data_IF_426581735462
#
_entry.id   IF_426581735462
#
_cell.length_a   1.000
_cell.length_b   1.000
_cell.length_c   1.000
_cell.angle_alpha   90.00
_cell.angle_beta   90.00
_cell.angle_gamma   90.00
#
_symmetry.space_group_name_H-M   'P 1'
#
loop_
_entity.id
_entity.type
_entity.pdbx_description
1 polymer ?
#
# COMPACT_ATOMS: atom_id res chain seq x y z
N UNK A 1 4.88 -10.87 -23.13
CA UNK A 1 6.31 -10.19 -22.28
C UNK A 1 6.24 -9.24 -21.32
N UNK A 2 5.23 -9.52 -20.50
CA UNK A 2 4.79 -8.72 -19.81
C UNK A 2 4.59 -9.13 -18.06
N UNK A 3 5.73 -9.63 -17.46
CA UNK A 3 5.59 -10.39 -16.13
C UNK A 3 6.52 -10.34 -15.15
N UNK A 4 7.12 -8.78 -15.27
CA UNK A 4 8.53 -8.60 -14.32
C UNK A 4 8.34 -7.56 -13.05
N UNK A 5 7.27 -6.48 -13.67
CA UNK A 5 6.63 -5.85 -12.38
C UNK A 5 5.93 -5.81 -11.36
N UNK A 6 4.75 -7.17 -11.63
CA UNK A 6 3.96 -6.97 -10.96
C UNK A 6 4.18 -7.46 -9.61
N UNK A 7 5.35 -8.42 -9.84
CA UNK A 7 5.60 -9.98 -8.64
C UNK A 7 6.48 -9.05 -7.76
N UNK A 8 7.52 -7.86 -7.91
CA UNK A 8 8.06 -6.81 -6.76
C UNK A 8 7.42 -6.34 -5.91
N UNK A 9 6.01 -6.21 -5.78
CA UNK A 9 4.75 -5.60 -5.02
C UNK A 9 4.12 -7.26 -4.36
N UNK A 10 4.55 -8.26 -4.85
CA UNK A 10 3.53 -9.62 -4.23
C UNK A 10 4.39 -10.46 -3.15
N UNK A 11 5.30 -10.21 -3.20
CA UNK A 11 6.48 -11.08 -2.34
C UNK A 11 6.65 -11.13 -0.74
N UNK A 12 5.80 -10.25 -0.01
CA UNK A 12 5.93 -10.43 1.50
C UNK A 12 5.22 -10.46 2.23
N UNK A 13 3.50 -11.60 1.79
CA UNK A 13 2.69 -12.48 2.31
C UNK A 13 2.23 -13.37 1.89
N UNK A 14 3.14 -14.89 1.67
CA UNK A 14 3.68 -16.48 1.42
C UNK A 14 1.64 -17.00 2.05
N UNK A 15 1.05 -16.41 2.39
CA UNK A 15 -0.47 -16.95 2.91
C UNK A 15 -1.67 -16.13 2.74
N UNK A 16 -1.36 -14.91 2.44
CA UNK A 16 -2.23 -13.65 2.58
C UNK A 16 -2.84 -13.41 1.39
N UNK A 17 -4.13 -13.69 0.74
CA UNK A 17 -4.62 -12.99 -0.87
C UNK A 17 -3.71 -11.80 -1.32
N UNK A 18 -3.53 -11.60 -2.58
CA UNK A 18 -2.88 -10.38 -3.03
C UNK A 18 -3.46 -9.85 -3.35
N UNK A 19 -3.16 -7.84 -3.85
CA UNK A 19 -4.29 -7.06 -3.48
C UNK A 19 -5.14 -7.15 -4.88
N UNK A 20 -4.96 -7.42 -6.02
CA UNK A 20 -6.04 -7.39 -7.48
C UNK A 20 -6.73 -8.46 -7.05
N UNK A 21 -6.46 -9.74 -6.28
CA UNK A 21 -7.54 -10.60 -6.34
C UNK A 21 -8.21 -10.09 -5.24
N UNK A 22 -7.86 -9.94 -4.23
CA UNK A 22 -8.44 -9.34 -2.99
C UNK A 22 -9.95 -8.33 -3.52
N UNK A 23 -9.23 -7.49 -4.79
CA UNK A 23 -10.27 -6.49 -5.29
C UNK A 23 -11.41 -7.42 -6.10
N UNK A 24 -11.00 -8.29 -6.80
CA UNK A 24 -11.46 -9.09 -7.85
C UNK A 24 -12.71 -9.27 -7.11
N UNK A 25 -12.52 -10.40 -6.07
CA UNK A 25 -13.66 -11.16 -5.05
C UNK A 25 -14.08 -9.92 -4.53
N UNK A 26 -13.96 -8.82 -4.28
CA UNK A 26 -14.82 -7.76 -3.43
C UNK A 26 -16.13 -7.41 -4.31
N UNK A 27 -15.32 -7.08 -5.36
CA UNK A 27 -16.55 -6.57 -6.89
C UNK A 27 -17.64 -8.00 -7.31
N UNK A 28 -17.00 -8.92 -6.97
CA UNK A 28 -18.23 -10.17 -6.94
C UNK A 28 -18.57 -10.22 -6.02
N UNK A 29 -18.49 -10.59 -4.79
CA UNK A 29 -19.52 -10.26 -3.14
C UNK A 29 -20.55 -8.95 -3.62
N UNK A 30 -19.66 -7.42 -4.19
CA UNK A 30 -20.58 -6.39 -3.98
C UNK A 30 -21.87 -6.75 -5.12
N UNK A 31 -21.04 -7.35 -6.41
CA UNK A 31 -22.00 -7.73 -7.49
C UNK A 31 -22.97 -8.74 -6.82
N UNK A 32 -23.16 -9.73 -6.07
CA UNK A 32 -24.04 -10.59 -5.79
C UNK A 32 -24.95 -10.34 -4.52
N UNK A 33 -24.56 -9.03 -3.75
CA UNK A 33 -25.10 -8.36 -2.86
C UNK A 33 -26.32 -7.33 -3.56
N UNK A 34 -25.73 -6.50 -4.67
CA UNK A 34 -26.65 -5.77 -5.81
C UNK A 34 -28.08 -6.68 -6.35
N UNK A 35 -27.22 -7.58 -6.59
CA UNK A 35 -28.42 -8.60 -7.42
C UNK A 35 -29.23 -8.72 -6.96
N UNK A 36 -29.42 -9.14 -5.45
CA UNK A 36 -30.32 -9.70 -4.28
C UNK A 36 -30.82 -10.82 -4.85
N UNK A 37 -31.92 -11.48 -4.05
CA UNK A 37 -32.55 -12.83 -4.52
C UNK A 37 -32.03 -13.53 -3.61
N UNK A 38 -30.44 -13.02 -2.88
CA UNK A 38 -30.23 -14.26 -1.93
C UNK A 38 -31.34 -14.33 -0.53
N UNK A 39 -31.01 -15.08 0.45
CA UNK A 39 -31.36 -15.56 1.55
C UNK A 39 -31.05 -14.27 2.76
N UNK A 40 -31.51 -13.88 4.02
CA UNK A 40 -30.37 -13.34 5.15
C UNK A 40 -29.74 -13.45 5.20
N UNK A 41 -28.99 -14.49 5.69
CA UNK A 41 -28.20 -15.87 6.31
C UNK A 41 -27.25 -15.33 4.95
N UNK A 42 -27.36 -15.93 3.93
CA UNK A 42 -26.39 -15.68 2.50
C UNK A 42 -26.34 -13.94 2.56
N UNK A 43 -26.72 -13.30 2.73
CA UNK A 43 -26.21 -12.01 2.61
C UNK A 43 -26.09 -11.33 3.64
N UNK A 44 -25.97 -12.31 4.99
CA UNK A 44 -24.85 -11.68 5.48
C UNK A 44 -23.68 -12.40 5.86
N UNK A 45 -23.27 -13.38 5.04
CA UNK A 45 -22.25 -14.38 4.80
C UNK A 45 -20.97 -13.44 3.51
N UNK A 46 -22.05 -13.37 2.87
CA UNK A 46 -21.66 -11.88 1.70
C UNK A 46 -21.08 -10.91 2.14
N UNK A 47 -22.00 -10.17 3.16
CA UNK A 47 -21.18 -9.03 3.66
C UNK A 47 -19.87 -9.40 4.35
N UNK A 48 -19.89 -10.14 5.31
CA UNK A 48 -18.87 -10.80 6.63
C UNK A 48 -17.68 -10.89 5.41
N UNK A 49 -17.65 -11.58 4.23
CA UNK A 49 -16.12 -11.54 3.31
C UNK A 49 -16.26 -10.55 2.85
N UNK A 50 -17.13 -9.49 2.62
CA UNK A 50 -16.99 -8.46 1.79
C UNK A 50 -16.31 -7.57 2.66
N UNK A 51 -16.31 -7.14 3.97
CA UNK A 51 -15.85 -6.57 5.24
C UNK A 51 -14.09 -7.11 4.95
N UNK A 52 -13.90 -8.72 5.15
CA UNK A 52 -13.05 -9.06 5.70
C UNK A 52 -11.81 -9.11 4.60
N UNK A 53 -12.44 -8.99 2.59
CA UNK A 53 -11.46 -8.65 1.54
C UNK A 53 -11.33 -7.09 1.65
N UNK A 54 -11.81 -6.29 2.11
CA UNK A 54 -11.85 -4.77 2.17
C UNK A 54 -10.90 -4.80 2.90
N UNK A 55 -10.73 -5.40 4.37
CA UNK A 55 -9.69 -5.24 5.51
C UNK A 55 -8.29 -5.62 4.50
N UNK A 56 -8.19 -6.45 4.03
CA UNK A 56 -7.19 -6.97 3.05
C UNK A 56 -6.83 -6.09 2.09
N UNK A 57 -7.33 -5.03 1.27
CA UNK A 57 -7.14 -4.09 0.39
C UNK A 57 -6.81 -3.42 1.33
N UNK A 58 -7.36 -2.49 2.27
CA UNK A 58 -6.53 -1.31 3.20
C UNK A 58 -4.59 -1.77 3.24
N UNK A 59 -4.91 -3.11 4.40
CA UNK A 59 -3.30 -3.39 4.58
C UNK A 59 -2.10 -3.07 3.36
N UNK A 60 -2.80 -3.75 1.97
CA UNK A 60 -1.80 -3.68 1.12
C UNK A 60 -1.79 -2.27 0.63
N UNK A 61 -2.48 -1.01 0.54
CA UNK A 61 -3.01 -0.08 -0.09
C UNK A 61 -1.75 0.92 1.32
N UNK A 62 -1.98 0.72 2.82
CA UNK A 62 -1.47 1.26 3.65
C UNK A 62 0.42 0.68 3.85
N UNK A 63 0.67 -0.06 3.38
CA UNK A 63 2.12 -0.97 3.06
C UNK A 63 2.52 0.10 2.18
N UNK A 64 1.74 -0.21 0.95
CA UNK A 64 2.00 0.90 0.02
C UNK A 64 2.85 2.24 0.12
N UNK A 65 1.71 2.41 0.83
CA UNK A 65 2.01 4.46 1.33
C UNK A 65 2.68 4.90 2.08
N UNK A 66 3.40 3.53 3.35
CA UNK A 66 4.60 3.76 4.04
C UNK A 66 5.53 3.42 3.50
N UNK A 67 5.73 2.87 2.36
CA UNK A 67 7.27 2.26 1.62
C UNK A 67 7.28 3.74 0.63
N UNK A 68 6.23 4.19 0.01
CA UNK A 68 6.52 5.53 -0.28
C UNK A 68 7.05 6.54 0.41
N UNK A 69 5.98 6.60 1.92
CA UNK A 69 6.24 7.82 2.53
C UNK A 69 7.80 7.66 3.35
N UNK A 70 8.48 6.60 3.16
CA UNK A 70 10.00 6.07 3.84
C UNK A 70 10.81 6.57 2.46
N UNK A 71 10.55 6.26 1.23
CA UNK A 71 11.60 6.13 0.11
C UNK A 71 11.69 7.89 -0.20
N UNK A 72 10.69 8.67 0.26
CA UNK A 72 10.57 10.24 0.21
C UNK A 72 11.29 11.24 1.28
N UNK A 73 11.11 10.41 2.10
CA UNK A 73 11.65 10.80 3.26
C UNK A 73 13.41 10.76 3.68
N UNK A 74 14.23 9.61 2.97
CA UNK A 74 15.51 9.09 2.46
C UNK A 74 15.78 9.84 1.63
N UNK A 75 15.12 10.48 0.34
CA UNK A 75 15.25 11.21 -0.40
C UNK A 75 15.44 12.77 0.14
N UNK A 76 15.02 13.33 1.28
CA UNK A 76 14.92 14.23 1.69
C UNK A 76 16.05 14.84 2.42
N UNK A 77 16.23 13.72 3.62
CA UNK A 77 17.56 13.24 4.27
C UNK A 77 18.98 13.47 3.09
N UNK A 78 19.09 13.08 1.84
CA UNK A 78 20.40 13.10 1.48
C UNK A 78 20.27 14.50 0.52
N UNK A 79 19.28 15.13 0.39
CA UNK A 79 19.47 16.88 -0.15
C UNK A 79 19.49 17.65 0.97
N UNK A 80 19.49 17.48 2.50
CA UNK A 80 19.71 18.15 3.72
C UNK A 80 20.77 18.43 3.99
N UNK A 81 21.95 17.57 3.72
CA UNK A 81 23.34 16.96 4.20
C UNK A 81 24.50 17.61 2.88
N UNK A 82 24.02 18.15 2.04
CA UNK A 82 24.82 19.16 1.33
C UNK A 82 25.11 21.09 1.14
N UNK A 83 24.48 21.30 2.70
CA UNK A 83 24.68 22.61 2.73
C UNK A 83 25.47 22.60 4.19
N UNK A 84 26.55 22.37 4.75
CA UNK A 84 27.36 22.80 5.62
C UNK A 84 28.88 22.20 5.29
N UNK A 85 29.32 23.10 4.15
CA UNK A 85 30.90 23.53 4.75
C UNK A 85 30.89 24.81 3.75
N UNK A 86 31.43 25.86 4.24
CA UNK A 86 31.68 27.38 3.56
C UNK A 86 31.85 28.59 4.24
N UNK A 87 32.20 28.36 5.77
CA UNK A 87 32.14 29.60 6.70
C UNK A 87 32.91 29.66 7.64
N UNK A 88 34.57 28.90 7.46
CA UNK A 88 35.65 28.84 8.71
C UNK A 88 36.99 29.81 8.04
N UNK A 89 37.60 30.70 8.50
CA UNK A 89 38.34 31.68 8.62
C UNK A 89 38.49 32.37 7.32
N UNK A 90 38.87 34.06 7.96
CA UNK A 90 40.28 34.67 7.91
C UNK A 90 40.39 35.88 8.78
N UNK A 91 40.87 35.59 9.61
CA UNK A 91 41.78 37.04 10.60
C UNK A 91 40.90 37.34 11.91
N UNK A 92 41.92 36.57 12.41
CA UNK A 92 42.06 37.62 13.80
C UNK A 92 43.48 38.42 13.09
N UNK A 93 43.56 39.55 13.61
CA UNK A 93 44.88 40.29 13.60
C UNK A 93 44.70 41.87 13.47
N UNK A 94 45.72 42.83 14.04
CA UNK A 94 45.27 44.21 14.91
C UNK A 94 44.51 45.01 15.45
#
# INVERSE_FOLDING_TARGET
MTSRTDEAGANEAAGTLGYEQARDELIEVVRRLEAGGTTLEESLALWERGEELAKVCRRWLEGARARLDAALADEEAEAGDGTGNGAAARGADD
#
